data_IF_035069348129
#
_entry.id   IF_035069348129
#
_cell.length_a   1.000
_cell.length_b   1.000
_cell.length_c   1.000
_cell.angle_alpha   90.00
_cell.angle_beta   90.00
_cell.angle_gamma   90.00
#
_symmetry.space_group_name_H-M   'P 1'
#
loop_
_entity.id
_entity.type
_entity.pdbx_description
1 polymer ?
#
# COMPACT_ATOMS: atom_id res chain seq x y z
N UNK A 1 -23.29 10.55 6.33
CA UNK A 1 -22.88 10.25 4.85
C UNK A 1 -22.12 9.47 4.88
N UNK A 2 -21.97 8.12 4.03
CA UNK A 2 -20.95 7.32 3.73
C UNK A 2 -20.01 7.67 3.37
N UNK A 3 -18.91 7.65 3.14
CA UNK A 3 -16.87 7.63 2.74
C UNK A 3 -17.58 6.70 1.90
N UNK A 4 -17.71 6.90 0.80
CA UNK A 4 -17.19 6.32 -0.43
C UNK A 4 -16.47 5.66 -0.54
N UNK A 5 -15.05 6.44 -0.57
CA UNK A 5 -13.32 6.06 -0.84
C UNK A 5 -13.02 4.94 0.41
N UNK A 6 -13.36 5.31 1.21
CA UNK A 6 -13.33 4.68 2.83
C UNK A 6 -13.36 3.21 2.33
N UNK A 7 -15.11 3.03 1.99
CA UNK A 7 -15.63 1.82 2.44
C UNK A 7 -14.73 1.56 1.12
N UNK A 8 -14.78 1.60 -0.36
CA UNK A 8 -13.83 1.23 -1.83
C UNK A 8 -12.62 0.49 -0.85
N UNK A 9 -12.42 1.52 -0.44
CA UNK A 9 -10.49 1.25 0.44
C UNK A 9 -10.80 -0.27 1.10
N UNK A 10 -11.90 -0.63 2.06
CA UNK A 10 -12.07 -1.29 3.07
C UNK A 10 -12.36 -2.86 2.08
N UNK A 11 -12.77 -2.60 0.97
CA UNK A 11 -13.17 -3.67 -0.22
C UNK A 11 -11.70 -4.66 -0.09
N UNK A 12 -10.50 -4.27 -0.47
CA UNK A 12 -9.27 -4.63 -1.15
C UNK A 12 -8.96 -5.32 0.28
N UNK A 13 -9.34 -5.41 1.67
CA UNK A 13 -8.94 -5.89 2.60
C UNK A 13 -8.72 -7.44 2.16
N UNK A 14 -7.07 -7.88 2.52
CA UNK A 14 -7.13 -9.40 2.23
C UNK A 14 -6.94 -9.61 0.66
N UNK A 15 -7.40 -8.90 -0.30
CA UNK A 15 -7.02 -9.22 -1.65
C UNK A 15 -5.40 -9.24 -1.87
N UNK A 16 -5.64 -10.33 -3.03
CA UNK A 16 -4.36 -10.72 -3.46
C UNK A 16 -4.28 -10.74 -5.05
N UNK A 17 -3.41 -9.82 -5.64
CA UNK A 17 -3.11 -9.45 -7.23
C UNK A 17 -2.28 -10.46 -7.93
N UNK A 18 -2.56 -12.00 -8.72
CA UNK A 18 -1.03 -12.38 -9.34
C UNK A 18 -0.65 -11.56 -10.69
N UNK A 19 -0.03 -11.05 -11.18
CA UNK A 19 0.31 -11.14 -12.16
C UNK A 19 0.74 -12.35 -13.31
N UNK A 20 0.52 -12.47 -14.34
CA UNK A 20 1.14 -13.80 -15.14
C UNK A 20 2.97 -13.72 -15.61
N UNK A 21 3.62 -12.43 -14.83
CA UNK A 21 4.51 -12.54 -14.76
C UNK A 21 5.21 -13.29 -13.27
N UNK A 22 4.75 -13.45 -12.60
CA UNK A 22 4.62 -14.47 -11.13
C UNK A 22 4.63 -13.29 -10.10
N UNK A 23 4.58 -12.00 -10.58
CA UNK A 23 4.89 -10.86 -9.66
C UNK A 23 3.05 -10.80 -8.78
N UNK A 24 3.46 -10.33 -7.82
CA UNK A 24 2.40 -10.34 -6.68
C UNK A 24 1.46 -8.97 -5.84
N UNK A 25 0.45 -8.38 -5.96
CA UNK A 25 0.09 -7.44 -4.95
C UNK A 25 -0.71 -8.28 -4.10
N UNK A 26 -0.49 -7.34 -3.19
CA UNK A 26 -0.79 -7.62 -1.24
C UNK A 26 -1.61 -6.50 -0.70
N UNK A 27 -3.00 -6.64 -0.18
CA UNK A 27 -3.58 -5.47 0.47
C UNK A 27 -3.75 -6.35 1.74
N UNK A 28 -3.81 -4.88 3.02
CA UNK A 28 -4.51 -5.32 4.66
C UNK A 28 -4.91 -4.31 4.40
N UNK A 29 -5.95 -4.01 5.12
CA UNK A 29 -6.87 -2.57 5.35
C UNK A 29 -7.68 -2.97 6.60
N UNK A 30 -7.29 -2.26 7.69
CA UNK A 30 -8.41 -2.11 8.86
C UNK A 30 -8.88 -0.82 8.98
N UNK A 31 -9.88 -0.32 9.48
CA UNK A 31 -10.44 0.43 10.66
C UNK A 31 -9.49 0.36 11.62
N UNK A 32 -9.41 1.46 12.77
CA UNK A 32 -8.50 1.41 13.93
C UNK A 32 -9.25 2.86 14.36
N UNK A 33 -8.93 3.34 15.97
CA UNK A 33 -9.31 3.88 16.61
C UNK A 33 -7.98 4.96 16.30
N UNK A 34 -8.53 6.35 15.66
CA UNK A 34 -7.60 7.07 15.38
C UNK A 34 -6.87 7.82 16.79
N UNK A 35 -5.56 7.70 16.53
CA UNK A 35 -4.10 8.20 17.26
C UNK A 35 -3.33 9.29 17.04
N UNK A 36 -2.11 9.07 17.94
CA UNK A 36 -1.18 10.41 17.49
C UNK A 36 -0.55 9.63 16.16
N UNK A 37 -0.23 8.41 16.28
CA UNK A 37 0.44 7.93 15.09
C UNK A 37 -0.31 8.00 13.60
N UNK A 38 -1.42 8.02 13.84
CA UNK A 38 -2.43 7.66 12.86
C UNK A 38 -4.05 8.23 12.64
N UNK A 39 -3.71 9.42 12.65
CA UNK A 39 -4.78 10.40 13.44
C UNK A 39 -6.37 10.03 12.32
N UNK A 40 -6.03 9.32 11.09
CA UNK A 40 -7.14 9.30 10.20
C UNK A 40 -7.73 7.72 10.16
N UNK A 41 -7.09 7.15 11.69
CA UNK A 41 -7.76 5.98 12.18
C UNK A 41 -7.60 4.76 11.11
N UNK A 42 -6.65 4.45 10.05
CA UNK A 42 -6.41 3.63 9.28
C UNK A 42 -5.27 2.76 9.46
N UNK A 43 -5.18 1.64 9.44
CA UNK A 43 -4.09 0.76 9.16
C UNK A 43 -4.08 -0.08 7.68
N UNK A 44 -3.00 0.51 7.26
CA UNK A 44 -2.84 -0.34 6.13
C UNK A 44 -2.04 -0.79 5.50
N UNK A 45 -1.38 -1.95 5.06
CA UNK A 45 0.09 -2.34 4.06
C UNK A 45 -0.74 -3.05 2.89
N UNK A 46 0.12 -1.85 1.65
CA UNK A 46 0.03 -2.75 0.57
C UNK A 46 1.42 -2.78 -0.08
N UNK A 47 1.74 -3.96 -0.88
CA UNK A 47 2.87 -4.17 -1.13
C UNK A 47 3.00 -5.12 -2.74
N UNK A 48 4.53 -4.73 -3.38
CA UNK A 48 3.97 -5.49 -4.35
C UNK A 48 5.63 -6.51 -3.86
N UNK A 49 5.17 -7.89 -4.63
CA UNK A 49 6.27 -8.48 -4.38
C UNK A 49 6.65 -9.22 -6.22
N UNK A 50 8.10 -9.23 -6.05
CA UNK A 50 8.35 -10.37 -7.00
C UNK A 50 8.12 -12.06 -7.15
N UNK A 51 8.51 -12.70 -8.29
CA UNK A 51 8.72 -14.10 -8.56
C UNK A 51 8.99 -14.88 -7.75
N UNK A 52 10.43 -14.73 -6.69
CA UNK A 52 10.72 -14.64 -5.47
C UNK A 52 10.30 -14.48 -3.92
N UNK A 53 9.54 -13.74 -4.10
CA UNK A 53 8.81 -13.54 -2.94
C UNK A 53 9.44 -11.94 -2.59
N UNK A 54 9.99 -11.39 -2.78
CA UNK A 54 10.99 -10.44 -2.27
C UNK A 54 10.36 -9.24 -2.31
N UNK A 55 9.45 -8.60 -1.48
CA UNK A 55 9.47 -6.89 -1.66
C UNK A 55 10.25 -5.92 -2.36
N UNK A 56 9.18 -5.67 -3.48
CA UNK A 56 9.65 -4.57 -4.67
C UNK A 56 9.05 -3.32 -4.74
N UNK A 57 8.26 -3.15 -3.96
CA UNK A 57 7.11 -1.81 -3.56
C UNK A 57 6.20 -1.98 -2.38
N UNK A 58 6.19 -0.86 -1.35
CA UNK A 58 4.98 -1.04 -0.73
C UNK A 58 4.86 0.55 -0.13
N UNK A 59 3.37 0.56 0.44
CA UNK A 59 2.73 1.44 1.16
C UNK A 59 2.34 1.15 2.67
N UNK A 60 2.89 1.49 3.37
CA UNK A 60 2.42 0.88 4.80
C UNK A 60 2.44 1.83 5.95
N UNK A 61 1.17 2.23 6.62
CA UNK A 61 1.77 2.70 8.04
C UNK A 61 1.70 1.98 9.08
N UNK A 62 2.29 0.69 8.94
CA UNK A 62 1.94 -1.24 10.10
C UNK A 62 3.65 -0.26 11.17
N UNK A 63 4.80 0.41 10.58
CA UNK A 63 6.06 -0.07 11.35
C UNK A 63 6.59 1.93 11.60
N UNK A 64 6.18 2.51 13.06
CA UNK A 64 6.56 3.48 13.40
C UNK A 64 8.28 3.49 12.93
N UNK A 65 8.86 3.98 12.49
CA UNK A 65 10.46 4.40 11.54
C UNK A 65 11.08 4.73 12.83
N UNK A 66 11.91 4.27 14.06
CA UNK A 66 12.74 4.70 14.93
C UNK A 66 13.77 5.80 13.96
N UNK A 67 13.45 7.14 14.49
CA UNK A 67 14.66 8.01 14.08
C UNK A 67 15.83 7.53 14.31
N UNK A 68 16.87 7.74 12.81
CA UNK A 68 17.73 7.31 13.43
C UNK A 68 18.66 9.14 12.83
N UNK A 69 18.06 9.68 14.40
CA UNK A 69 18.63 11.57 14.06
C UNK A 69 18.15 11.88 15.12
N UNK A 70 18.46 12.74 16.23
CA UNK A 70 18.63 14.32 16.76
C UNK A 70 16.85 15.02 17.10
N UNK A 71 16.86 14.85 18.44
CA UNK A 71 16.25 14.71 19.63
C UNK A 71 15.23 16.02 19.65
N UNK A 72 15.14 17.00 18.50
CA UNK A 72 14.56 18.44 18.14
C UNK A 72 13.35 18.60 16.89
N UNK A 73 12.88 17.46 16.15
CA UNK A 73 11.52 17.55 15.60
C UNK A 73 10.28 17.40 16.29
N UNK A 74 9.42 17.90 16.61
CA UNK A 74 8.19 18.16 16.88
C UNK A 74 6.97 18.09 16.20
N UNK A 75 7.22 16.99 14.85
CA UNK A 75 6.35 17.14 13.51
C UNK A 75 5.02 16.03 13.70
N UNK A 76 4.06 16.00 13.26
CA UNK A 76 3.46 14.68 13.51
C UNK A 76 4.25 13.51 12.78
N UNK A 77 4.35 12.88 13.57
CA UNK A 77 4.93 11.09 13.22
C UNK A 77 4.03 10.08 12.52
N UNK A 78 3.43 11.05 11.60
CA UNK A 78 2.74 9.86 10.43
C UNK A 78 3.38 8.78 10.31
N UNK A 79 3.38 7.59 10.23
CA UNK A 79 3.75 6.35 10.24
C UNK A 79 3.53 6.29 8.99
N UNK A 80 2.87 6.27 7.98
CA UNK A 80 2.88 6.50 6.75
C UNK A 80 4.20 6.46 6.22
N UNK A 81 4.61 5.82 5.38
CA UNK A 81 5.36 4.92 4.18
C UNK A 81 5.27 4.38 3.25
N UNK A 82 6.56 4.99 1.89
CA UNK A 82 6.47 3.74 1.07
C UNK A 82 7.85 3.89 0.61
N UNK A 83 8.24 2.62 0.45
CA UNK A 83 9.24 2.04 -0.33
C UNK A 83 9.50 1.77 -1.69
N UNK A 84 10.40 1.97 -2.19
CA UNK A 84 11.15 1.36 -3.75
C UNK A 84 11.34 -0.12 -3.50
N UNK A 85 11.88 -0.50 -2.48
CA UNK A 85 12.70 -1.96 -2.67
C UNK A 85 13.08 -2.67 -1.08
N UNK A 86 12.86 -3.55 -0.95
CA UNK A 86 13.42 -4.40 0.21
C UNK A 86 14.49 -3.38 1.31
N UNK A 87 15.55 -2.47 0.49
CA UNK A 87 16.45 -2.01 0.75
C UNK A 87 16.07 -0.46 1.27
N UNK A 88 15.14 0.00 0.54
CA UNK A 88 14.81 1.12 0.76
C UNK A 88 14.44 1.70 2.60
N UNK A 89 14.84 2.63 2.79
CA UNK A 89 14.32 3.29 4.04
C UNK A 89 12.88 3.25 4.60
N UNK A 90 12.55 3.57 3.47
CA UNK A 90 10.76 4.58 3.60
C UNK A 90 11.32 5.73 3.55
N UNK A 91 9.84 6.28 2.49
CA UNK A 91 10.18 7.51 2.58
C UNK A 91 8.69 7.52 3.37
N UNK A 92 8.47 8.90 3.80
CA UNK A 92 7.20 9.62 4.48
C UNK A 92 6.23 10.03 3.28
N UNK A 93 5.02 9.19 3.49
CA UNK A 93 3.92 9.27 2.59
C UNK A 93 2.76 10.02 2.97
N UNK A 94 2.19 11.03 2.44
CA UNK A 94 1.56 12.25 2.86
C UNK A 94 -0.09 11.60 2.87
N UNK A 95 -0.88 11.03 3.64
CA UNK A 95 -1.80 10.98 3.71
C UNK A 95 -2.77 11.85 3.26
N UNK A 96 -4.20 11.94 2.16
CA UNK A 96 -4.59 12.56 2.12
C UNK A 96 -6.27 12.20 1.86
N UNK A 97 -6.52 11.19 1.24
CA UNK A 97 -7.76 10.11 1.96
C UNK A 97 -7.62 8.90 1.07
N UNK A 98 -8.32 8.10 1.30
CA UNK A 98 -8.11 6.41 1.13
C UNK A 98 -8.43 6.62 -0.38
N UNK A 99 -8.75 7.15 -1.15
CA UNK A 99 -9.26 7.06 -2.95
C UNK A 99 -7.96 7.58 -3.07
N UNK A 100 -7.24 8.84 -2.94
CA UNK A 100 -5.76 8.98 -2.86
C UNK A 100 -4.42 8.11 -2.69
N UNK A 101 -4.74 7.12 -1.77
CA UNK A 101 -3.97 6.21 -1.53
C UNK A 101 -3.94 4.99 -2.14
N UNK A 102 -4.97 4.18 -2.68
CA UNK A 102 -5.25 3.84 -3.37
C UNK A 102 -4.70 3.99 -5.25
N UNK A 103 -5.04 5.05 -5.57
CA UNK A 103 -4.70 5.92 -7.14
C UNK A 103 -2.97 6.18 -6.81
N UNK A 104 -2.28 6.38 -5.64
CA UNK A 104 -0.83 6.51 -5.58
C UNK A 104 -0.31 5.07 -5.98
N UNK A 105 -0.96 3.80 -4.71
CA UNK A 105 0.08 2.79 -5.19
C UNK A 105 -0.37 2.11 -6.23
N UNK A 106 -1.19 2.03 -6.59
CA UNK A 106 -1.40 1.50 -8.62
C UNK A 106 -1.12 2.22 -9.04
N UNK A 107 -0.51 3.79 -9.15
CA UNK A 107 0.71 4.39 -10.19
C UNK A 107 1.48 4.10 -9.81
N UNK A 108 2.03 3.91 -8.85
CA UNK A 108 3.79 3.24 -8.54
C UNK A 108 3.27 1.88 -8.70
N UNK A 109 2.67 1.00 -8.79
CA UNK A 109 3.11 -0.42 -9.56
C UNK A 109 3.09 -0.27 -10.37
N UNK A 110 2.36 0.67 -11.40
CA UNK A 110 2.23 0.41 -12.80
C UNK A 110 3.84 1.04 -13.46
N UNK A 111 4.07 2.25 -12.75
CA UNK A 111 5.59 2.61 -12.88
C UNK A 111 6.62 1.35 -12.23
N UNK A 112 7.22 0.80 -11.44
CA UNK A 112 7.50 -0.18 -11.25
C UNK A 112 7.61 -1.56 -12.40
N UNK A 113 6.64 -1.89 -12.80
CA UNK A 113 5.83 -3.09 -13.79
C UNK A 113 6.73 -2.37 -14.89
N UNK A 114 6.55 -1.10 -15.44
CA UNK A 114 7.15 -0.14 -16.68
C UNK A 114 8.44 -0.42 -16.81
N UNK A 115 8.73 -0.30 -15.32
CA UNK A 115 10.72 -0.06 -14.91
C UNK A 115 11.18 -1.73 -15.50
N UNK A 116 10.58 -2.31 -14.85
CA UNK A 116 10.56 -4.04 -14.90
C UNK A 116 10.28 -4.84 -16.15
N UNK A 117 9.51 -4.15 -17.19
CA UNK A 117 9.07 -4.69 -18.12
C UNK A 117 7.99 -5.98 -17.88
N UNK A 118 7.53 -5.41 -16.98
CA UNK A 118 6.11 -6.30 -16.87
C UNK A 118 4.71 -6.08 -17.36
N UNK A 119 4.14 -7.11 -18.01
CA UNK A 119 3.36 -7.12 -18.77
C UNK A 119 1.88 -6.69 -17.63
N UNK A 120 1.00 -5.83 -17.75
CA UNK A 120 -0.22 -5.18 -16.88
C UNK A 120 -1.34 -6.41 -17.16
N UNK A 121 -0.51 -7.46 -17.08
CA UNK A 121 -2.07 -8.86 -17.34
C UNK A 121 -2.05 -9.47 -16.12
N UNK A 122 -3.44 -9.51 -15.80
CA UNK A 122 -3.35 -10.13 -14.17
C UNK A 122 -4.42 -11.54 -14.66
N UNK A 123 -3.30 -12.16 -13.66
CA UNK A 123 -4.30 -13.98 -13.39
C UNK A 123 -5.41 -13.86 -12.65
N UNK A 124 -6.19 -13.02 -13.08
CA UNK A 124 -7.69 -13.35 -12.32
C UNK A 124 -8.75 -14.53 -13.79
N UNK A 125 -8.90 -15.47 -12.64
CA UNK A 125 -9.37 -16.28 -13.35
C UNK A 125 -10.99 -15.54 -13.38
N UNK A 126 -11.38 -15.66 -14.62
CA UNK A 126 -12.69 -14.65 -14.77
C UNK A 126 -13.87 -15.44 -14.27
N UNK A 127 -14.19 -14.92 -13.02
CA UNK A 127 -15.20 -15.50 -12.08
C UNK A 127 -16.55 -14.96 -12.90
N UNK A 128 -16.78 -15.53 -14.03
CA UNK A 128 -18.17 -16.17 -14.42
C UNK A 128 -18.70 -16.81 -12.99
N UNK A 129 -19.32 -16.41 -12.24
CA UNK A 129 -20.66 -16.56 -11.45
C UNK A 129 -21.76 -15.78 -11.82
N UNK A 130 -22.09 -16.24 -13.24
CA UNK A 130 -23.68 -16.34 -13.18
C UNK A 130 -24.33 -17.06 -12.96
N UNK A 131 -24.60 -17.71 -11.79
CA UNK A 131 -26.12 -18.68 -11.44
C UNK A 131 -26.30 -18.38 -10.48
#
# INVERSE_FOLDING_TARGET
MTDYGLEQLLSYNNTSYEFTSGHSLRFVIYQINPNEERPHGLYYSFTMHDPEGARILGFDNAHPVPHVGSRFISGPMEADHWHRDETDKGRPYKYVDATTLLVDFFAAVEKKAAELGIPNDYTGEDDDKHT
#
